data_IF_670589381617
#
_entry.id   IF_670589381617
#
_cell.length_a   1.000
_cell.length_b   1.000
_cell.length_c   1.000
_cell.angle_alpha   90.00
_cell.angle_beta   90.00
_cell.angle_gamma   90.00
#
_symmetry.space_group_name_H-M   'P 1'
#
loop_
_entity.id
_entity.type
_entity.pdbx_description
1 polymer ?
#
# COMPACT_ATOMS: atom_id res chain seq x y z
N UNK A 1 -0.32 17.04 11.52
CA UNK A 1 -0.73 16.05 12.45
C UNK A 1 -2.72 16.38 12.50
N UNK A 2 -3.07 17.23 11.93
CA UNK A 2 -4.23 17.75 11.75
C UNK A 2 -5.04 16.86 10.88
N UNK A 3 -4.58 16.50 9.43
CA UNK A 3 -5.85 15.89 8.43
C UNK A 3 -6.11 14.72 8.83
N UNK A 4 -5.64 13.22 9.11
CA UNK A 4 -6.00 12.16 9.40
C UNK A 4 -7.09 12.04 10.54
N UNK A 5 -7.45 12.54 11.38
CA UNK A 5 -8.83 12.36 12.28
C UNK A 5 -10.26 12.87 11.49
N UNK A 6 -10.29 13.85 10.60
CA UNK A 6 -11.33 13.98 10.42
C UNK A 6 -11.83 12.73 9.30
N UNK A 7 -10.82 12.38 8.70
CA UNK A 7 -11.21 10.92 7.50
C UNK A 7 -12.25 10.32 8.07
N UNK A 8 -12.01 9.85 9.25
CA UNK A 8 -12.53 8.59 9.83
C UNK A 8 -13.89 9.12 10.37
N UNK A 9 -13.81 10.42 10.34
CA UNK A 9 -15.21 10.89 10.76
C UNK A 9 -15.93 10.73 9.06
N UNK A 10 -15.01 11.10 7.77
CA UNK A 10 -15.99 10.87 6.74
C UNK A 10 -16.42 9.76 6.46
N UNK A 11 -15.47 8.96 6.74
CA UNK A 11 -15.45 7.26 6.26
C UNK A 11 -17.28 6.83 6.55
N UNK A 12 -16.97 7.09 8.28
CA UNK A 12 -18.06 6.70 9.09
C UNK A 12 -19.21 7.19 8.69
N UNK A 13 -19.15 8.38 8.04
CA UNK A 13 -20.74 9.18 7.66
C UNK A 13 -21.38 8.40 6.13
N UNK A 14 -20.16 7.60 5.64
CA UNK A 14 -20.55 6.95 4.47
C UNK A 14 -21.27 5.35 4.77
N UNK A 15 -21.12 5.08 6.20
CA UNK A 15 -21.12 3.64 6.55
C UNK A 15 -21.83 3.39 7.93
N UNK A 16 -23.51 3.20 8.16
CA UNK A 16 -23.55 3.82 9.45
C UNK A 16 -23.66 2.17 10.22
N UNK A 17 -22.48 1.40 9.97
CA UNK A 17 -22.55 0.17 10.37
C UNK A 17 -21.31 -0.15 11.84
N UNK A 18 -20.50 0.78 11.63
CA UNK A 18 -19.22 0.59 12.41
C UNK A 18 -18.88 1.47 13.64
N UNK A 19 -20.41 1.63 14.30
CA UNK A 19 -20.43 1.96 15.83
C UNK A 19 -21.05 1.19 16.91
N UNK A 20 -19.86 0.13 17.23
CA UNK A 20 -20.04 -0.53 18.37
C UNK A 20 -18.70 -0.01 19.26
N UNK A 21 -18.85 0.83 20.68
CA UNK A 21 -18.45 0.59 22.02
C UNK A 21 -16.89 0.41 22.13
N UNK A 22 -16.69 0.96 22.46
CA UNK A 22 -14.81 0.45 23.14
C UNK A 22 -14.62 2.13 24.20
N UNK A 23 -15.88 1.47 25.30
CA UNK A 23 -14.64 1.69 26.94
C UNK A 23 -13.78 2.11 26.98
N UNK A 24 -13.93 2.63 28.18
CA UNK A 24 -13.00 3.70 28.49
C UNK A 24 -12.11 3.15 29.79
N UNK A 25 -11.12 3.20 29.90
CA UNK A 25 -10.13 2.87 31.37
C UNK A 25 -9.92 4.10 31.40
N UNK A 26 -9.96 4.71 33.44
CA UNK A 26 -9.45 5.77 33.82
C UNK A 26 -8.29 4.98 34.60
N UNK A 27 -7.27 5.65 34.32
CA UNK A 27 -6.72 5.84 35.67
C UNK A 27 -4.58 6.13 35.60
N UNK A 28 -4.53 7.49 36.20
CA UNK A 28 -3.34 7.88 36.38
C UNK A 28 -2.22 7.06 37.19
N UNK A 29 -0.99 6.37 36.78
CA UNK A 29 -0.01 6.23 37.95
C UNK A 29 1.47 7.30 37.71
N UNK A 30 1.86 7.98 37.93
CA UNK A 30 3.39 8.69 37.89
C UNK A 30 4.12 7.47 38.19
N UNK A 31 4.90 7.20 37.09
CA UNK A 31 6.51 6.81 37.53
C UNK A 31 7.30 7.95 37.88
N UNK A 32 8.23 7.81 39.13
CA UNK A 32 9.72 8.67 39.34
C UNK A 32 10.55 8.34 38.48
N UNK A 33 11.60 8.82 38.91
CA UNK A 33 13.00 8.89 37.74
C UNK A 33 14.08 8.27 38.30
N UNK A 34 14.39 7.09 37.88
CA UNK A 34 15.62 6.71 37.95
C UNK A 34 16.16 6.08 36.07
N UNK A 35 17.41 6.62 36.39
CA UNK A 35 18.83 6.28 35.65
C UNK A 35 18.70 5.86 33.92
N UNK A 36 19.50 6.77 33.38
CA UNK A 36 19.11 7.40 31.91
C UNK A 36 20.14 6.07 30.54
N UNK A 37 20.63 5.19 30.95
CA UNK A 37 21.07 4.14 30.38
C UNK A 37 20.09 2.56 30.15
N UNK A 38 19.64 2.06 31.22
CA UNK A 38 18.59 1.27 31.24
C UNK A 38 17.36 1.80 30.64
N UNK A 39 17.56 3.04 30.33
CA UNK A 39 16.15 3.38 30.22
C UNK A 39 15.71 3.81 28.71
N UNK A 40 16.80 3.43 28.10
CA UNK A 40 16.45 3.64 26.72
C UNK A 40 16.09 2.41 25.64
N UNK A 41 17.20 1.42 26.26
CA UNK A 41 16.61 0.02 26.13
C UNK A 41 15.63 -0.98 26.54
N UNK A 42 15.21 -0.51 27.66
CA UNK A 42 13.85 -0.61 28.28
C UNK A 42 12.56 0.42 27.81
N UNK A 43 12.83 1.13 27.29
CA UNK A 43 11.76 1.81 26.41
C UNK A 43 11.84 1.72 24.73
N UNK A 44 12.63 1.04 24.29
CA UNK A 44 12.90 0.10 22.97
C UNK A 44 12.03 -0.80 22.90
N UNK A 45 12.47 -1.83 24.43
CA UNK A 45 11.80 -3.10 24.52
C UNK A 45 10.07 -2.72 24.72
N UNK A 46 9.91 -2.19 25.41
CA UNK A 46 8.63 -1.46 25.62
C UNK A 46 7.72 -1.05 24.31
N UNK A 47 8.19 -0.60 23.51
CA UNK A 47 8.12 0.08 21.78
C UNK A 47 7.64 -0.77 21.37
N UNK A 48 8.46 -1.71 21.07
CA UNK A 48 8.63 -3.08 20.46
C UNK A 48 7.67 -4.32 20.36
N UNK A 49 6.98 -4.17 21.88
CA UNK A 49 6.18 -4.75 22.35
C UNK A 49 4.53 -4.09 22.88
N UNK A 50 4.68 -3.30 22.47
CA UNK A 50 3.53 -2.26 21.81
C UNK A 50 2.82 -2.40 20.73
N UNK A 51 4.22 -2.07 19.68
CA UNK A 51 3.88 -2.64 18.48
C UNK A 51 3.25 -3.77 18.30
N UNK A 52 4.23 -4.99 18.73
CA UNK A 52 3.70 -6.25 18.56
C UNK A 52 2.35 -6.84 19.34
N UNK A 53 1.94 -6.30 20.15
CA UNK A 53 0.48 -6.58 20.58
C UNK A 53 -0.66 -5.53 20.00
N UNK A 54 -0.18 -4.48 19.01
CA UNK A 54 -1.45 -3.75 18.39
C UNK A 54 -2.32 -4.53 17.83
N UNK A 55 -4.16 -4.24 17.46
CA UNK A 55 -4.58 -5.24 16.57
C UNK A 55 -4.53 -5.77 15.45
N UNK A 56 -3.54 -4.59 14.87
CA UNK A 56 -3.10 -4.82 13.24
C UNK A 56 -2.34 -6.24 13.06
N UNK A 57 -1.56 -6.31 14.45
CA UNK A 57 -0.59 -7.94 14.20
C UNK A 57 -1.19 -8.88 15.02
N UNK A 58 -2.38 -8.60 15.38
CA UNK A 58 -3.62 -9.78 15.80
C UNK A 58 -4.38 -10.15 14.75
N UNK A 59 -4.68 -9.79 14.09
CA UNK A 59 -5.14 -9.61 12.80
C UNK A 59 -4.64 -10.44 12.04
N UNK A 60 -3.29 -10.53 12.03
CA UNK A 60 -2.55 -10.83 10.67
C UNK A 60 -1.77 -12.58 11.48
N UNK A 61 -1.69 -12.66 12.32
CA UNK A 61 -1.59 -13.54 13.45
C UNK A 61 -2.51 -14.31 13.18
N UNK A 62 -4.12 -13.81 13.50
CA UNK A 62 -5.38 -14.98 13.34
C UNK A 62 -5.32 -15.80 12.17
N UNK A 63 -5.06 -15.06 10.83
CA UNK A 63 -5.28 -15.41 9.47
C UNK A 63 -3.56 -15.96 8.93
N UNK A 64 -2.62 -15.97 9.92
CA UNK A 64 -1.43 -17.06 9.66
C UNK A 64 -1.96 -18.23 10.32
N UNK A 65 -2.47 -18.17 11.26
CA UNK A 65 -2.97 -19.98 11.52
C UNK A 65 -3.20 -21.21 11.17
N UNK A 66 -4.28 -20.38 9.75
CA UNK A 66 -5.00 -21.67 9.13
C UNK A 66 -3.69 -21.99 8.20
N UNK A 67 -2.40 -21.27 7.75
CA UNK A 67 -1.93 -21.78 6.86
C UNK A 67 -0.72 -23.33 7.10
N UNK A 68 -0.44 -24.13 6.11
CA UNK A 68 0.11 -25.34 6.72
C UNK A 68 1.64 -25.13 6.72
N UNK A 69 2.02 -25.55 7.80
CA UNK A 69 3.38 -25.17 8.08
C UNK A 69 4.29 -25.26 7.03
N UNK A 70 4.48 -26.39 5.79
CA UNK A 70 5.25 -25.89 4.75
C UNK A 70 5.22 -24.73 4.36
N UNK A 71 3.90 -24.46 3.56
CA UNK A 71 3.51 -22.68 2.99
C UNK A 71 4.40 -21.70 4.27
N UNK A 72 3.95 -21.78 5.50
CA UNK A 72 5.11 -20.83 6.30
C UNK A 72 5.86 -20.96 6.30
N UNK A 73 6.96 -21.93 6.24
CA UNK A 73 8.42 -21.59 5.96
C UNK A 73 8.82 -21.23 5.05
N UNK A 74 8.14 -21.92 3.65
CA UNK A 74 8.61 -21.43 2.47
C UNK A 74 8.12 -19.43 1.92
N UNK A 75 7.16 -18.90 3.29
CA UNK A 75 6.92 -17.35 3.40
C UNK A 75 7.34 -16.62 4.56
N UNK A 76 8.19 -17.51 5.32
CA UNK A 76 8.52 -16.80 6.75
C UNK A 76 9.31 -15.77 6.25
N UNK A 77 9.62 -14.44 7.37
CA UNK A 77 10.33 -13.52 6.38
C UNK A 77 11.75 -13.85 6.68
N UNK A 78 12.70 -13.92 5.88
CA UNK A 78 14.22 -14.06 5.67
C UNK A 78 14.98 -12.86 6.14
N UNK A 79 16.13 -13.12 6.39
CA UNK A 79 17.18 -11.66 6.44
C UNK A 79 17.84 -12.26 5.25
N UNK A 80 18.10 -11.18 4.27
CA UNK A 80 18.23 -11.58 2.98
C UNK A 80 19.45 -10.61 2.53
N UNK A 81 20.43 -11.18 3.30
CA UNK A 81 21.85 -10.55 3.03
C UNK A 81 22.66 -10.23 1.48
N UNK A 82 21.88 -11.45 0.46
CA UNK A 82 22.22 -11.00 -0.87
C UNK A 82 20.87 -11.42 -1.53
N UNK A 83 20.24 -10.63 -2.11
CA UNK A 83 19.01 -10.39 -2.93
C UNK A 83 20.06 -11.60 -4.17
N UNK A 84 19.09 -12.76 -4.36
CA UNK A 84 19.87 -13.61 -5.68
C UNK A 84 19.06 -12.84 -6.78
N UNK A 85 20.57 -12.32 -7.51
CA UNK A 85 20.34 -11.90 -8.91
C UNK A 85 19.70 -12.10 -9.74
N UNK A 86 19.15 -13.17 -9.97
CA UNK A 86 18.25 -13.85 -10.75
C UNK A 86 16.30 -13.78 -10.83
N UNK A 87 16.31 -13.23 -12.06
CA UNK A 87 15.05 -13.12 -12.31
C UNK A 87 14.26 -13.75 -11.70
N UNK A 88 13.82 -14.93 -11.68
CA UNK A 88 13.05 -15.86 -11.10
C UNK A 88 13.09 -15.71 -9.50
N UNK A 89 14.29 -15.75 -8.99
CA UNK A 89 14.71 -15.69 -7.80
C UNK A 89 13.93 -14.78 -6.90
N UNK A 90 14.09 -13.17 -7.75
CA UNK A 90 13.64 -12.21 -6.94
C UNK A 90 11.95 -12.34 -7.21
N UNK A 91 11.63 -12.80 -8.31
CA UNK A 91 10.32 -12.64 -8.53
C UNK A 91 9.50 -13.64 -7.74
N UNK A 92 9.82 -14.94 -7.16
CA UNK A 92 9.77 -15.96 -6.25
C UNK A 92 10.02 -15.38 -4.65
N UNK A 93 10.95 -14.62 -4.73
CA UNK A 93 11.66 -14.73 -3.46
C UNK A 93 10.72 -14.68 -2.23
N UNK A 94 10.48 -14.72 -0.73
CA UNK A 94 9.56 -14.63 0.14
C UNK A 94 10.05 -13.55 0.77
N UNK A 95 8.97 -12.81 1.55
CA UNK A 95 9.58 -11.92 2.40
C UNK A 95 10.56 -11.50 2.79
N UNK A 96 10.97 -10.76 2.75
CA UNK A 96 12.75 -10.52 3.26
C UNK A 96 13.19 -8.87 4.32
N UNK A 97 14.24 -9.15 4.78
CA UNK A 97 14.50 -8.19 6.05
C UNK A 97 15.70 -7.38 5.01
N UNK A 98 16.17 -6.13 4.74
CA UNK A 98 15.83 -5.44 4.54
C UNK A 98 14.39 -5.65 3.15
N UNK A 99 13.08 -5.30 2.88
CA UNK A 99 12.29 -5.40 2.02
C UNK A 99 12.80 -5.99 0.92
N UNK A 100 12.51 -6.66 0.02
CA UNK A 100 12.94 -7.44 -1.39
C UNK A 100 12.88 -6.18 -2.50
N UNK A 101 13.48 -5.75 -3.06
CA UNK A 101 13.15 -4.82 -4.53
C UNK A 101 12.72 -5.90 -5.52
N UNK A 102 11.32 -5.38 -5.61
CA UNK A 102 10.64 -6.51 -6.58
C UNK A 102 10.28 -5.55 -8.01
N UNK A 103 11.24 -5.12 -9.20
CA UNK A 103 10.92 -4.44 -10.12
C UNK A 103 9.58 -4.43 -11.03
N UNK A 104 9.01 -3.23 -10.97
CA UNK A 104 7.42 -3.59 -12.24
C UNK A 104 7.30 -4.09 -13.16
N UNK A 105 7.96 -4.04 -13.75
CA UNK A 105 8.00 -5.10 -14.94
C UNK A 105 7.83 -6.50 -14.97
N UNK A 106 8.62 -7.13 -13.75
CA UNK A 106 8.74 -8.30 -13.07
C UNK A 106 7.38 -9.28 -12.60
N UNK A 107 6.85 -7.48 -11.77
CA UNK A 107 5.50 -7.97 -11.28
C UNK A 107 4.53 -8.11 -12.23
N UNK A 108 4.73 -7.11 -12.92
CA UNK A 108 3.82 -7.05 -14.14
C UNK A 108 4.12 -8.44 -14.97
N UNK A 109 4.57 -8.92 -15.64
CA UNK A 109 5.60 -10.37 -15.96
C UNK A 109 4.66 -11.70 -15.33
N UNK A 110 4.68 -11.47 -14.14
CA UNK A 110 4.36 -12.12 -13.04
C UNK A 110 2.96 -12.60 -12.89
N UNK A 111 2.24 -11.08 -12.92
CA UNK A 111 0.89 -10.65 -12.75
C UNK A 111 -0.36 -11.19 -14.39
N UNK A 112 0.32 -10.38 -14.90
CA UNK A 112 -0.36 -11.05 -16.35
C UNK A 112 -0.83 -11.82 -17.10
N UNK A 113 0.09 -12.93 -17.32
CA UNK A 113 -0.14 -14.58 -17.07
C UNK A 113 -0.98 -15.24 -16.36
N UNK A 114 -0.90 -14.98 -15.18
CA UNK A 114 -1.59 -15.74 -14.21
C UNK A 114 -2.50 -15.55 -13.49
N UNK A 115 -3.32 -14.02 -14.34
CA UNK A 115 -4.83 -13.60 -14.13
C UNK A 115 -4.82 -12.94 -12.28
N UNK A 116 -3.89 -11.68 -12.36
CA UNK A 116 -3.50 -10.94 -10.97
C UNK A 116 -2.88 -12.49 -9.93
N UNK A 117 -2.89 -13.65 -9.73
CA UNK A 117 -2.32 -14.25 -8.23
C UNK A 117 -1.27 -14.22 -8.15
N UNK A 118 -0.19 -14.19 -9.08
CA UNK A 118 1.23 -13.36 -8.59
C UNK A 118 1.00 -11.84 -8.26
N UNK A 119 0.24 -11.08 -8.13
CA UNK A 119 0.52 -9.42 -8.20
C UNK A 119 -0.64 -9.94 -6.39
N UNK A 120 -1.25 -10.68 -6.13
CA UNK A 120 -1.96 -11.35 -4.65
C UNK A 120 -0.22 -11.44 -3.95
N UNK A 121 0.33 -12.48 -4.75
CA UNK A 121 1.59 -12.82 -3.96
C UNK A 121 2.32 -11.66 -3.67
N UNK A 122 2.98 -10.88 -4.57
CA UNK A 122 3.57 -9.67 -4.25
C UNK A 122 2.80 -8.83 -3.01
N UNK A 123 1.85 -8.48 -2.97
CA UNK A 123 0.92 -7.53 -2.07
C UNK A 123 1.12 -8.08 -0.83
N UNK A 124 1.21 -9.81 -0.73
CA UNK A 124 1.19 -10.35 0.55
C UNK A 124 2.54 -9.91 1.13
N UNK A 125 3.56 -10.14 0.49
CA UNK A 125 4.96 -9.54 0.75
C UNK A 125 5.58 -8.25 1.45
N UNK A 126 4.68 -7.66 0.33
CA UNK A 126 4.86 -5.91 0.67
C UNK A 126 4.27 -5.76 1.89
N UNK A 127 3.11 -6.63 2.07
CA UNK A 127 2.65 -6.24 3.85
C UNK A 127 3.15 -6.65 4.79
N UNK A 128 3.64 -8.08 4.44
CA UNK A 128 4.66 -8.50 5.41
C UNK A 128 5.89 -8.08 5.96
N UNK A 129 6.65 -7.72 5.14
CA UNK A 129 7.70 -6.46 5.02
C UNK A 129 7.79 -4.95 5.50
N UNK A 130 6.24 -4.83 5.17
CA UNK A 130 6.30 -3.59 5.98
C UNK A 130 5.97 -3.11 7.54
N UNK A 131 5.12 -4.72 7.68
CA UNK A 131 5.03 -5.05 8.74
C UNK A 131 5.92 -4.87 10.14
N UNK A 132 6.70 -6.15 9.27
CA UNK A 132 7.78 -6.45 10.48
C UNK A 132 8.78 -5.33 10.66
N UNK A 133 9.01 -4.31 9.16
CA UNK A 133 9.61 -3.42 9.92
C UNK A 133 9.16 -2.48 10.62
N UNK A 134 7.79 -1.79 10.47
CA UNK A 134 7.12 -1.13 11.60
C UNK A 134 7.32 -1.73 13.38
N UNK A 135 7.45 -3.06 13.07
CA UNK A 135 7.64 -3.46 14.16
C UNK A 135 8.75 -3.40 14.88
N UNK A 136 9.79 -3.42 14.61
CA UNK A 136 11.35 -3.23 14.68
C UNK A 136 11.47 -2.13 14.95
N UNK A 137 11.09 -1.04 14.00
CA UNK A 137 11.37 0.45 14.54
C UNK A 137 10.86 0.95 15.77
N UNK A 138 9.59 -0.16 16.22
CA UNK A 138 9.15 0.78 17.66
C UNK A 138 7.83 1.30 17.22
N UNK A 139 7.60 1.15 15.73
CA UNK A 139 7.06 2.38 14.89
C UNK A 139 5.13 1.46 15.16
N UNK A 140 3.98 2.26 15.47
CA UNK A 140 2.69 2.04 15.73
C UNK A 140 2.30 0.93 14.34
N UNK A 141 2.26 -0.34 14.28
CA UNK A 141 1.78 -0.69 12.97
C UNK A 141 0.59 -0.36 12.21
N UNK A 142 0.69 0.17 11.16
CA UNK A 142 -0.41 0.92 10.00
C UNK A 142 -1.34 -0.69 9.16
N UNK A 143 -0.71 -1.53 9.04
CA UNK A 143 -1.04 -2.61 7.76
C UNK A 143 -1.14 -3.52 8.63
N UNK A 144 -1.83 -4.37 7.95
CA UNK A 144 -2.56 -5.82 8.94
C UNK A 144 -1.59 -6.48 8.21
N UNK A 145 -0.31 -6.82 7.37
CA UNK A 145 0.53 -7.90 7.14
C UNK A 145 -0.43 -8.20 6.26
N UNK A 146 0.48 -9.33 5.25
CA UNK A 146 0.14 -9.92 4.04
C UNK A 146 -0.81 -10.72 4.44
N UNK A 147 -1.26 -11.84 5.35
CA UNK A 147 -2.29 -12.43 6.12
C UNK A 147 -3.53 -11.62 6.45
N UNK A 148 -2.92 -10.75 7.62
CA UNK A 148 -4.03 -9.82 7.62
C UNK A 148 -4.85 -9.13 6.64
N UNK A 149 -4.50 -9.07 5.10
CA UNK A 149 -4.52 -7.81 4.23
C UNK A 149 -5.18 -9.46 3.20
N UNK A 150 -4.52 -10.04 2.92
CA UNK A 150 -5.42 -10.90 1.79
C UNK A 150 -6.23 -11.74 2.63
N UNK A 151 -5.90 -12.83 3.76
CA UNK A 151 -6.82 -13.44 4.16
C UNK A 151 -8.42 -12.74 4.49
N UNK A 152 -8.72 -11.93 5.01
CA UNK A 152 -10.22 -11.48 5.22
C UNK A 152 -10.65 -11.26 3.45
N UNK A 153 -9.95 -11.09 2.54
CA UNK A 153 -10.28 -11.21 1.06
C UNK A 153 -10.52 -11.99 0.32
N UNK A 154 -9.70 -12.72 0.45
CA UNK A 154 -9.98 -14.63 -0.31
C UNK A 154 -11.10 -15.01 0.31
N UNK A 155 -11.43 -15.21 2.21
CA UNK A 155 -12.41 -16.06 2.66
C UNK A 155 -13.79 -14.80 2.39
N UNK A 156 -14.02 -13.38 2.00
CA UNK A 156 -14.93 -12.92 1.54
C UNK A 156 -15.51 -13.15 0.55
N UNK A 157 -14.55 -13.48 -0.51
CA UNK A 157 -14.55 -13.55 -1.95
C UNK A 157 -14.49 -15.37 -2.14
N UNK A 158 -13.89 -16.21 -1.61
CA UNK A 158 -14.78 -17.58 -1.24
C UNK A 158 -15.96 -17.89 -0.61
N UNK A 159 -16.00 -17.80 0.39
CA UNK A 159 -17.51 -17.89 1.19
C UNK A 159 -18.90 -17.34 0.60
N UNK A 160 -18.64 -16.07 0.14
CA UNK A 160 -19.44 -15.21 -0.28
C UNK A 160 -20.65 -16.09 -1.84
N UNK A 161 -19.68 -16.79 -2.71
CA UNK A 161 -20.25 -17.33 -3.61
C UNK A 161 -20.48 -19.18 -3.23
N UNK A 162 -20.02 -19.78 -2.20
CA UNK A 162 -20.40 -20.68 -1.29
C UNK A 162 -21.88 -20.49 -0.85
N UNK A 163 -21.66 -19.72 0.01
CA UNK A 163 -23.10 -18.88 0.64
C UNK A 163 -24.34 -18.53 -0.28
N UNK A 164 -23.97 -18.26 -1.38
CA UNK A 164 -25.06 -17.79 -2.68
C UNK A 164 -25.62 -19.29 -2.87
N UNK A 165 -24.51 -20.16 -3.61
CA UNK A 165 -24.81 -21.71 -4.04
C UNK A 165 -25.80 -22.49 -2.63
N UNK A 166 -25.63 -22.28 -1.49
CA UNK A 166 -26.08 -22.90 -0.30
C UNK A 166 -27.49 -21.97 -0.16
N UNK A 167 -28.14 -21.00 -0.44
CA UNK A 167 -28.97 -20.24 -0.34
C UNK A 167 -29.37 -19.56 0.77
N UNK A 168 -27.95 -19.42 1.64
CA UNK A 168 -27.99 -18.23 2.28
C UNK A 168 -28.26 -16.64 2.03
N UNK A 169 -28.98 -16.06 2.46
CA UNK A 169 -29.34 -14.71 2.95
C UNK A 169 -28.01 -14.08 2.90
N UNK A 170 -28.05 -13.24 2.12
CA UNK A 170 -26.68 -12.28 1.81
C UNK A 170 -25.11 -12.51 1.18
N UNK A 171 -25.28 -14.04 1.09
CA UNK A 171 -23.87 -14.35 0.56
C UNK A 171 -23.13 -13.49 -0.23
N UNK A 172 -23.51 -12.92 -1.01
CA UNK A 172 -23.12 -11.79 -2.04
C UNK A 172 -22.76 -10.84 -1.26
N UNK A 173 -22.90 -10.49 -0.25
CA UNK A 173 -22.64 -9.26 0.53
C UNK A 173 -21.11 -9.31 1.28
N UNK A 174 -20.93 -10.52 1.78
CA UNK A 174 -19.36 -11.03 2.00
C UNK A 174 -18.50 -11.04 0.80
N UNK A 175 -18.71 -11.32 -0.10
CA UNK A 175 -17.92 -10.79 -1.25
C UNK A 175 -17.59 -9.31 -1.85
N UNK A 176 -18.56 -8.89 -1.74
CA UNK A 176 -17.96 -7.02 -1.32
C UNK A 176 -17.72 -6.65 -0.36
N UNK A 177 -17.90 -7.13 0.90
CA UNK A 177 -17.10 -6.90 2.16
C UNK A 177 -15.54 -6.90 1.64
N UNK A 178 -15.01 -8.16 1.16
CA UNK A 178 -14.02 -8.18 0.77
C UNK A 178 -13.35 -7.52 -0.21
N UNK A 179 -14.14 -7.26 -1.17
CA UNK A 179 -13.77 -6.08 -2.28
C UNK A 179 -13.74 -4.95 -1.49
N UNK A 180 -14.23 -4.26 -0.67
CA UNK A 180 -13.87 -2.74 -0.23
C UNK A 180 -12.90 -3.18 0.74
N UNK A 181 -13.02 -4.05 1.67
CA UNK A 181 -11.13 -4.53 2.71
C UNK A 181 -9.99 -4.43 1.70
N UNK A 182 -10.50 -5.06 0.64
CA UNK A 182 -8.83 -5.17 -0.49
C UNK A 182 -8.51 -3.90 -0.77
N UNK A 183 -9.87 -2.46 -1.25
CA UNK A 183 -9.55 -1.24 -1.59
C UNK A 183 -9.10 -0.20 -0.17
N UNK A 184 -9.58 -0.93 0.99
CA UNK A 184 -8.88 0.37 1.91
C UNK A 184 -7.44 -0.32 2.50
N UNK A 185 -7.54 -1.40 2.26
CA UNK A 185 -6.06 -2.13 2.81
C UNK A 185 -4.75 -1.45 1.49
N UNK A 186 -5.60 -1.18 0.45
CA UNK A 186 -5.25 -0.81 -1.07
C UNK A 186 -4.79 0.44 -0.55
N UNK A 187 -5.28 1.30 0.16
CA UNK A 187 -5.31 2.81 0.38
C UNK A 187 -4.53 3.01 1.47
N UNK A 188 -4.33 2.17 2.86
CA UNK A 188 -3.36 2.39 3.59
C UNK A 188 -2.10 2.08 3.31
N UNK A 189 -1.50 0.83 2.51
CA UNK A 189 -0.68 0.83 1.81
C UNK A 189 0.22 1.68 1.20
N UNK A 190 -1.20 2.89 0.42
CA UNK A 190 0.01 3.49 -0.37
C UNK A 190 0.29 4.93 0.35
N UNK A 191 -0.45 5.03 1.89
CA UNK A 191 -0.17 6.09 2.47
C UNK A 191 1.56 5.88 3.64
N UNK A 192 1.14 4.29 3.32
CA UNK A 192 2.50 3.50 4.28
C UNK A 192 3.87 4.01 3.02
N UNK A 193 3.61 3.63 1.59
CA UNK A 193 4.83 3.90 0.53
C UNK A 193 5.14 5.11 0.69
N UNK A 194 4.19 6.65 0.44
CA UNK A 194 4.43 7.56 0.64
C UNK A 194 5.13 8.32 2.13
N UNK A 195 4.74 7.80 3.46
CA UNK A 195 5.15 7.75 4.60
C UNK A 195 7.04 7.83 4.49
N UNK A 196 7.41 6.27 3.66
CA UNK A 196 8.41 5.57 4.00
C UNK A 196 9.55 6.90 2.59
N UNK A 197 9.21 7.85 2.22
CA UNK A 197 9.33 8.28 1.21
C UNK A 197 9.56 9.72 1.84
N UNK A 198 8.56 10.19 2.57
CA UNK A 198 8.67 11.33 3.83
C UNK A 198 9.49 11.24 4.66
N UNK A 199 9.67 9.89 5.40
CA UNK A 199 11.04 9.95 6.26
C UNK A 199 12.10 10.13 5.99
N UNK A 200 12.79 9.79 4.50
CA UNK A 200 13.95 10.11 4.02
C UNK A 200 13.82 11.27 3.36
N UNK A 201 12.98 12.34 3.59
CA UNK A 201 12.94 13.68 3.23
C UNK A 201 12.23 13.96 1.39
N UNK A 202 12.16 13.25 0.92
CA UNK A 202 12.24 12.66 -0.24
C UNK A 202 10.17 13.11 -0.74
N UNK A 203 10.34 13.45 -1.85
CA UNK A 203 8.86 14.12 -2.27
C UNK A 203 7.84 12.52 -2.23
N UNK A 204 6.83 12.82 -1.96
CA UNK A 204 5.22 11.79 -1.89
C UNK A 204 5.09 11.49 -2.99
N UNK A 205 5.67 10.03 -3.60
CA UNK A 205 5.03 10.05 -4.99
C UNK A 205 3.96 9.44 -5.11
N UNK A 206 2.67 9.41 -4.29
CA UNK A 206 1.19 8.93 -4.53
C UNK A 206 0.46 9.69 -4.12
N UNK A 207 -0.71 9.77 -5.15
CA UNK A 207 -1.78 10.86 -5.21
C UNK A 207 -3.05 9.77 -4.51
N UNK A 208 -2.75 9.76 -3.03
CA UNK A 208 -4.22 8.81 -2.36
C UNK A 208 -5.56 9.10 -3.17
N UNK A 209 -5.56 10.60 -3.27
CA UNK A 209 -6.95 10.28 -4.03
C UNK A 209 -7.11 9.84 -5.64
N UNK A 210 -6.25 9.23 -6.58
CA UNK A 210 -6.73 8.84 -7.57
C UNK A 210 -6.68 7.32 -7.22
N UNK A 211 -7.01 6.44 -5.55
CA UNK A 211 -7.43 5.37 -5.30
C UNK A 211 -8.84 5.28 -5.12
N UNK A 212 -9.42 5.71 -5.29
CA UNK A 212 -10.12 5.51 -4.78
C UNK A 212 -11.59 4.96 -6.22
N UNK A 213 -11.99 3.83 -5.94
CA UNK A 213 -12.79 3.28 -6.87
C UNK A 213 -13.69 3.88 -7.74
N UNK A 214 -13.77 5.05 -7.71
CA UNK A 214 -14.82 5.90 -8.36
C UNK A 214 -13.93 6.54 -9.48
N UNK A 215 -12.65 6.50 -9.35
CA UNK A 215 -11.99 7.64 -10.23
C UNK A 215 -10.83 5.98 -11.05
N UNK A 216 -11.92 5.09 -11.30
CA UNK A 216 -11.16 3.80 -12.30
C UNK A 216 -11.40 4.27 -13.69
N UNK A 217 -9.96 4.58 -14.48
CA UNK A 217 -8.81 3.41 -14.55
C UNK A 217 -7.44 4.11 -13.57
N UNK A 218 -7.40 5.22 -12.34
CA UNK A 218 -7.00 5.67 -11.44
C UNK A 218 -6.32 4.95 -10.95
N UNK A 219 -6.98 4.14 -10.04
CA UNK A 219 -6.30 3.07 -9.22
C UNK A 219 -5.44 2.02 -9.60
N UNK A 220 -5.53 1.87 -11.06
CA UNK A 220 -4.28 1.17 -11.16
C UNK A 220 -2.78 1.94 -11.96
N UNK A 221 -3.60 3.30 -12.46
CA UNK A 221 -2.07 4.38 -12.17
C UNK A 221 -1.56 4.66 -11.07
N UNK A 222 -1.96 4.37 -9.68
CA UNK A 222 -1.74 4.74 -8.59
C UNK A 222 -0.74 3.09 -8.16
N UNK A 223 -1.13 2.07 -8.51
CA UNK A 223 -0.95 0.62 -8.45
C UNK A 223 0.50 0.10 -8.81
N UNK A 224 0.63 1.11 -10.26
CA UNK A 224 1.79 0.93 -10.90
C UNK A 224 2.84 1.41 -10.21
N UNK A 225 2.23 2.90 -9.82
CA UNK A 225 3.37 3.54 -9.09
C UNK A 225 3.82 3.24 -8.02
N UNK A 226 3.21 2.47 -6.90
CA UNK A 226 2.89 2.26 -5.74
C UNK A 226 4.25 1.04 -5.96
N UNK A 227 4.19 0.19 -6.97
CA UNK A 227 5.05 -1.03 -7.10
C UNK A 227 6.29 -0.44 -7.72
N UNK A 228 6.27 0.30 -8.48
CA UNK A 228 7.73 1.35 -8.72
C UNK A 228 8.61 2.07 -7.85
N UNK A 229 8.07 2.75 -7.03
CA UNK A 229 8.57 3.36 -5.93
C UNK A 229 8.79 2.80 -5.16
N UNK A 230 7.73 1.74 -4.27
CA UNK A 230 8.22 1.02 -3.41
C UNK A 230 9.84 0.31 -3.53
N UNK A 231 9.75 -0.52 -4.88
CA UNK A 231 10.68 -1.16 -5.57
C UNK A 231 11.99 -0.42 -5.38
N UNK A 232 11.77 0.96 -5.78
CA UNK A 232 13.06 2.03 -5.77
C UNK A 232 13.50 2.11 -4.56
N UNK A 233 12.45 2.35 -3.73
CA UNK A 233 12.71 2.68 -2.27
C UNK A 233 13.87 1.56 -1.74
N UNK A 234 13.65 0.35 -2.07
CA UNK A 234 14.42 -0.98 -1.35
C UNK A 234 15.50 -1.03 -2.31
N UNK A 235 15.87 -0.98 -3.27
CA UNK A 235 16.91 -0.65 -4.11
C UNK A 235 17.68 0.59 -3.42
N UNK A 236 17.67 1.77 -2.84
CA UNK A 236 18.17 2.92 -2.64
C UNK A 236 18.43 2.75 -0.96
N UNK A 237 17.57 1.85 -0.41
CA UNK A 237 18.12 0.84 1.50
C UNK A 237 18.67 0.00 1.03
N UNK A 238 19.18 -0.74 0.17
CA UNK A 238 20.01 -1.82 0.02
C UNK A 238 21.22 -1.48 -0.82
N UNK A 239 21.81 -0.30 -0.88
CA UNK A 239 22.56 0.74 -1.65
C UNK A 239 23.04 -0.31 -2.90
N UNK A 240 21.87 -0.44 -3.54
CA UNK A 240 21.88 -1.19 -4.66
C UNK A 240 21.66 -0.57 -5.70
N UNK A 241 21.97 -0.57 -6.93
CA UNK A 241 21.69 -0.33 -8.30
C UNK A 241 20.03 -0.32 -9.05
N UNK A 242 19.21 0.31 -9.19
CA UNK A 242 18.16 0.14 -9.68
C UNK A 242 18.17 -0.58 -10.97
N UNK A 243 17.38 -1.46 -11.49
CA UNK A 243 17.47 -1.92 -13.12
C UNK A 243 16.64 -1.10 -13.60
N UNK A 244 17.07 -0.86 -14.97
CA UNK A 244 16.09 0.23 -15.93
C UNK A 244 14.57 -0.54 -15.81
N UNK A 245 13.82 0.33 -16.14
CA UNK A 245 12.50 -0.68 -15.76
C UNK A 245 11.51 0.08 -17.35
N UNK A 246 11.78 -1.33 -17.86
CA UNK A 246 11.07 -1.08 -19.69
C UNK A 246 9.84 -0.20 -19.81
N UNK A 247 9.10 -0.58 -18.55
CA UNK A 247 7.52 -0.38 -18.48
C UNK A 247 7.59 1.20 -18.09
N UNK A 248 8.50 1.58 -17.68
CA UNK A 248 8.71 3.03 -17.01
C UNK A 248 9.27 4.05 -18.17
N UNK A 249 10.31 3.23 -18.94
CA UNK A 249 10.39 3.90 -20.18
C UNK A 249 9.73 3.79 -21.05
N UNK A 250 8.51 2.95 -21.18
CA UNK A 250 7.29 3.18 -22.03
C UNK A 250 6.41 4.04 -21.53
N UNK A 251 6.27 4.17 -20.18
CA UNK A 251 5.21 4.70 -19.34
C UNK A 251 5.29 6.00 -18.81
N UNK A 252 6.01 6.92 -19.20
CA UNK A 252 6.90 7.76 -18.27
C UNK A 252 5.92 8.53 -16.90
N UNK A 253 4.56 8.22 -17.30
CA UNK A 253 3.81 8.66 -15.96
C UNK A 253 3.87 7.76 -14.67
N UNK A 254 4.39 6.83 -14.76
CA UNK A 254 4.69 5.49 -13.69
C UNK A 254 6.01 6.28 -12.87
N UNK A 255 7.29 6.37 -13.33
CA UNK A 255 8.37 7.62 -12.45
C UNK A 255 8.43 8.39 -12.22
N UNK A 256 7.37 9.36 -13.03
CA UNK A 256 7.77 11.05 -12.54
C UNK A 256 7.21 11.13 -11.04
N UNK A 257 8.06 11.72 -10.41
CA UNK A 257 8.22 12.19 -8.92
C UNK A 257 6.79 12.57 -8.18
N UNK A 258 6.20 13.63 -9.08
CA UNK A 258 4.51 14.34 -8.93
C UNK A 258 3.91 14.41 -10.52
N UNK A 259 2.55 14.37 -10.62
CA UNK A 259 1.86 14.81 -11.29
C UNK A 259 0.32 14.75 -11.27
N UNK A 260 -0.24 16.06 -11.69
CA UNK A 260 -1.25 16.23 -11.56
C UNK A 260 -2.62 15.66 -12.28
N UNK A 261 -3.71 15.28 -12.22
CA UNK A 261 -4.71 14.48 -13.47
C UNK A 261 -4.93 15.59 -14.40
N UNK A 262 -4.47 16.90 -14.24
CA UNK A 262 -4.18 17.64 -15.35
C UNK A 262 -3.37 17.77 -15.94
N UNK A 263 -2.11 17.70 -15.74
CA UNK A 263 -0.73 17.01 -16.02
C UNK A 263 -0.84 16.08 -16.80
N UNK A 264 -1.40 14.80 -16.42
CA UNK A 264 -1.55 13.92 -17.01
C UNK A 264 -2.44 14.17 -18.27
N UNK A 265 -3.67 14.97 -18.02
CA UNK A 265 -4.00 14.74 -19.38
C UNK A 265 -3.52 15.82 -20.50
N UNK A 266 -2.75 16.80 -20.20
CA UNK A 266 -2.19 18.29 -20.97
C UNK A 266 -0.47 17.54 -21.69
N UNK A 267 -0.44 16.39 -21.47
CA UNK A 267 0.86 16.38 -21.38
C UNK A 267 1.27 14.77 -21.81
N UNK A 268 0.97 14.63 -23.32
CA UNK A 268 0.69 13.10 -24.31
C UNK A 268 1.88 12.58 -23.98
N UNK A 269 2.94 12.95 -24.09
CA UNK A 269 4.21 12.59 -23.54
C UNK A 269 4.47 12.08 -22.37
N UNK A 270 3.59 12.12 -21.33
CA UNK A 270 3.94 11.47 -20.33
C UNK A 270 2.76 9.94 -20.45
N UNK A 271 2.20 10.17 -21.30
CA UNK A 271 1.18 8.39 -21.33
C UNK A 271 2.37 7.61 -21.94
N UNK A 272 2.48 7.64 -23.09
CA UNK A 272 3.77 6.50 -23.61
C UNK A 272 5.02 7.06 -24.70
N UNK A 273 5.72 6.29 -24.50
CA UNK A 273 6.92 6.89 -25.47
C UNK A 273 6.38 7.00 -26.77
N UNK A 274 5.77 6.62 -27.20
CA UNK A 274 5.22 6.82 -28.42
C UNK A 274 4.40 8.14 -29.13
N UNK A 275 4.25 8.88 -27.72
CA UNK A 275 3.62 10.08 -27.89
C UNK A 275 4.52 11.23 -27.35
N UNK A 276 5.89 11.24 -27.57
CA UNK A 276 7.01 11.51 -26.93
C UNK A 276 7.38 12.99 -28.07
N UNK A 277 7.00 12.72 -28.98
CA UNK A 277 7.17 13.97 -29.82
C UNK A 277 5.77 14.85 -30.16
N UNK A 278 4.70 14.60 -29.68
CA UNK A 278 3.41 15.60 -29.48
C UNK A 278 3.48 16.72 -27.87
N UNK A 279 3.04 17.65 -29.07
CA UNK A 279 3.40 18.71 -28.23
C UNK A 279 2.15 18.97 -27.02
N UNK A 280 2.12 19.55 -25.83
CA UNK A 280 1.64 19.56 -24.84
C UNK A 280 -0.05 20.09 -25.26
N UNK A 281 -0.68 19.57 -24.99
CA UNK A 281 -2.40 20.08 -25.27
C UNK A 281 -2.29 21.81 -24.28
N UNK A 282 -2.47 22.62 -25.15
CA UNK A 282 -3.15 23.91 -24.83
C UNK A 282 -4.59 24.02 -24.04
N UNK A 283 -4.55 24.11 -22.57
CA UNK A 283 -6.04 24.00 -22.09
C UNK A 283 -6.88 25.00 -22.85
N UNK A 284 -6.23 26.18 -23.39
CA UNK A 284 -7.44 27.24 -24.22
C UNK A 284 -7.76 27.04 -25.49
N UNK A 285 -7.28 25.67 -26.09
CA UNK A 285 -7.92 25.15 -27.35
C UNK A 285 -8.53 24.01 -27.17
N UNK A 286 -9.27 23.79 -25.72
CA UNK A 286 -10.28 22.21 -25.21
C UNK A 286 -11.74 23.59 -24.84
N UNK A 287 -12.76 22.53 -25.72
CA UNK A 287 -14.40 23.01 -25.22
C UNK A 287 -13.94 23.60 -23.50
N UNK A 288 -15.08 24.79 -23.71
CA UNK A 288 -15.02 25.53 -22.15
C UNK A 288 -15.50 24.80 -21.24
N UNK A 289 -16.19 23.55 -21.48
CA UNK A 289 -16.61 22.77 -20.16
C UNK A 289 -15.55 22.10 -19.80
N UNK A 290 -14.20 22.11 -20.86
CA UNK A 290 -13.33 21.09 -19.96
C UNK A 290 -12.06 21.70 -19.69
N UNK A 291 -11.92 23.45 -20.39
CA UNK A 291 -11.20 24.28 -19.44
C UNK A 291 -11.95 24.81 -18.14
N UNK A 292 -13.02 24.96 -17.91
CA UNK A 292 -13.44 25.02 -16.52
C UNK A 292 -13.04 23.80 -15.22
N UNK A 293 -13.46 22.98 -15.59
CA UNK A 293 -12.75 21.66 -15.32
C UNK A 293 -11.28 21.60 -14.55
N UNK A 294 -10.52 21.35 -15.78
CA UNK A 294 -8.82 21.84 -15.54
C UNK A 294 -8.72 23.02 -14.75
N UNK A 295 -9.42 24.43 -14.49
CA UNK A 295 -9.35 25.39 -13.95
C UNK A 295 -9.65 25.23 -12.18
N UNK A 296 -10.71 24.11 -12.01
CA UNK A 296 -11.06 23.42 -10.71
C UNK A 296 -9.90 22.53 -10.18
N UNK A 297 -8.94 21.96 -11.16
CA UNK A 297 -8.02 20.97 -10.97
C UNK A 297 -6.57 22.02 -10.24
N UNK A 298 -5.89 22.82 -10.43
CA UNK A 298 -5.22 24.08 -10.82
C UNK A 298 -5.37 24.89 -9.58
N UNK A 299 -6.56 25.49 -9.41
CA UNK A 299 -6.74 26.01 -7.73
C UNK A 299 -6.67 25.08 -6.71
N UNK A 300 -6.41 24.20 -6.52
CA UNK A 300 -6.15 23.36 -5.40
C UNK A 300 -4.69 23.29 -5.50
N UNK A 301 -4.10 23.50 -6.24
CA UNK A 301 -2.24 23.92 -6.06
C UNK A 301 -1.31 24.62 -5.50
N UNK A 302 -2.32 26.26 -5.25
CA UNK A 302 -2.06 27.65 -4.91
C UNK A 302 -2.24 27.41 -3.46
N UNK A 303 -2.62 26.21 -2.49
CA UNK A 303 -3.37 26.36 -0.91
C UNK A 303 -2.70 25.30 -0.71
N UNK A 304 -1.59 24.49 -0.89
CA UNK A 304 -0.68 23.66 -0.28
C UNK A 304 0.95 23.79 -0.22
#
# INVERSE_FOLDING_TARGET
MWRGKRWLRLIALCFPLLQINAFSPSTSRTPKRISTQTSAENAEFSRTTEASTSWNVQINEFFKKPVPPAILDYIALRTVNNVEEGVIGKLTSPPGEPGVPRPLWLVILGSAPSGLLWYGYYKFAVEEELLEMEIREGKTPKGLGGYGTLGPFVYGCLLGPVAYILHLPGGMNWSNLGIVFIYYTQFVLYDRVNELYREEGLQEPLSLWWTLPIFFPFDLIVGLRQVHFLSQYWYRKRNMEAPIDSVVDFFPFIGAPRFTWVEFFLTPALWCKLLSNVDDIDPKTLPEPIQLFLALGQTNQTKA
#
